data_IF_019060881817
#
_entry.id   IF_019060881817
#
_cell.length_a   1.000
_cell.length_b   1.000
_cell.length_c   1.000
_cell.angle_alpha   90.00
_cell.angle_beta   90.00
_cell.angle_gamma   90.00
#
_symmetry.space_group_name_H-M   'P 1'
#
loop_
_entity.id
_entity.type
_entity.pdbx_description
1 polymer ?
#
# COMPACT_ATOMS: atom_id res chain seq x y z
N UNK A 1 -60.64 58.84 -23.35
CA UNK A 1 -59.34 59.11 -22.35
C UNK A 1 -59.55 57.15 -21.48
N UNK A 2 -58.05 56.42 -21.91
CA UNK A 2 -58.44 54.71 -21.94
C UNK A 2 -57.28 54.60 -21.69
N UNK A 3 -56.74 54.60 -20.10
CA UNK A 3 -55.83 53.89 -19.39
C UNK A 3 -55.65 52.07 -19.59
N UNK A 4 -54.50 52.10 -20.20
CA UNK A 4 -53.93 50.91 -20.48
C UNK A 4 -53.04 50.22 -19.03
N UNK A 5 -53.31 49.33 -18.81
CA UNK A 5 -53.32 48.84 -17.48
C UNK A 5 -52.01 47.22 -18.23
N UNK A 6 -50.56 47.85 -18.05
CA UNK A 6 -49.89 46.53 -18.68
C UNK A 6 -49.53 45.55 -17.30
N UNK A 7 -50.06 44.15 -17.34
CA UNK A 7 -49.36 43.12 -16.64
C UNK A 7 -48.13 42.86 -17.17
N UNK A 8 -46.96 43.27 -16.32
CA UNK A 8 -45.72 42.33 -16.02
C UNK A 8 -45.80 41.14 -15.73
N UNK A 9 -46.18 39.84 -16.47
CA UNK A 9 -45.76 38.40 -16.06
C UNK A 9 -44.22 38.02 -15.55
N UNK A 10 -43.76 38.24 -14.73
CA UNK A 10 -42.69 37.48 -14.04
C UNK A 10 -42.43 36.40 -14.65
N UNK A 11 -42.46 35.16 -15.19
CA UNK A 11 -41.63 34.03 -15.35
C UNK A 11 -40.55 33.80 -14.21
N UNK A 12 -40.89 33.13 -13.75
CA UNK A 12 -39.93 32.51 -12.84
C UNK A 12 -39.52 31.05 -12.72
N UNK A 13 -38.25 30.80 -13.72
CA UNK A 13 -37.72 29.84 -14.19
C UNK A 13 -36.94 29.36 -13.46
N UNK A 14 -37.28 27.90 -12.68
CA UNK A 14 -37.26 27.11 -11.75
C UNK A 14 -36.28 26.39 -12.65
N UNK A 15 -34.59 26.59 -12.33
CA UNK A 15 -33.40 25.69 -12.83
C UNK A 15 -33.87 24.88 -11.68
N UNK A 16 -33.90 23.31 -12.11
CA UNK A 16 -33.42 22.05 -11.30
C UNK A 16 -32.27 21.80 -11.48
N UNK A 17 -31.85 21.84 -10.83
CA UNK A 17 -30.17 21.66 -10.43
C UNK A 17 -30.35 20.15 -10.63
N UNK A 18 -30.16 19.50 -11.48
CA UNK A 18 -30.28 17.76 -11.27
C UNK A 18 -28.51 17.70 -10.65
N UNK A 19 -28.96 17.04 -8.80
CA UNK A 19 -27.90 16.91 -8.23
C UNK A 19 -27.34 15.25 -9.17
N UNK A 20 -26.61 14.98 -9.30
CA UNK A 20 -26.05 13.82 -9.84
C UNK A 20 -25.76 12.67 -8.72
N UNK A 21 -26.35 11.57 -8.90
CA UNK A 21 -26.15 10.72 -7.88
C UNK A 21 -24.87 10.34 -7.83
N UNK A 22 -24.07 10.79 -6.05
CA UNK A 22 -22.59 10.06 -6.15
C UNK A 22 -22.80 8.78 -6.34
N UNK A 23 -22.19 8.00 -7.66
CA UNK A 23 -22.25 6.73 -7.70
C UNK A 23 -21.52 6.14 -6.03
N UNK A 24 -22.91 5.53 -5.48
CA UNK A 24 -21.85 4.64 -4.23
C UNK A 24 -20.71 3.72 -4.33
N UNK A 25 -19.88 3.92 -3.71
CA UNK A 25 -18.56 3.07 -4.36
C UNK A 25 -19.29 1.61 -3.76
N UNK A 26 -18.97 0.52 -4.78
CA UNK A 26 -19.78 -0.54 -4.98
C UNK A 26 -18.95 -1.83 -3.64
N UNK A 27 -19.91 -2.16 -3.03
CA UNK A 27 -19.90 -3.08 -1.68
C UNK A 27 -19.47 -4.21 -2.64
N UNK A 28 -18.00 -4.87 -1.88
CA UNK A 28 -17.21 -6.09 -1.99
C UNK A 28 -17.77 -6.91 -0.92
N UNK A 29 -19.17 -7.72 -1.35
CA UNK A 29 -19.05 -8.69 -0.24
C UNK A 29 -21.01 -9.08 -0.06
N UNK A 30 -21.15 -8.94 1.03
CA UNK A 30 -22.60 -9.03 1.76
C UNK A 30 -23.20 -8.02 1.21
N UNK A 31 -24.06 -7.52 0.18
CA UNK A 31 -24.54 -6.44 0.10
C UNK A 31 -26.15 -5.73 1.11
N UNK A 32 -26.37 -6.83 1.74
CA UNK A 32 -27.21 -6.97 2.71
C UNK A 32 -26.67 -6.41 4.10
N UNK A 33 -25.63 -6.07 4.05
CA UNK A 33 -24.56 -5.75 5.10
C UNK A 33 -25.23 -4.22 5.51
N UNK A 34 -25.96 -4.10 6.72
CA UNK A 34 -26.03 -2.35 6.83
C UNK A 34 -24.75 -1.45 7.15
N UNK A 35 -23.49 -2.23 7.04
CA UNK A 35 -22.66 -1.29 7.82
C UNK A 35 -21.41 -1.45 5.80
N UNK A 36 -20.88 -0.57 5.61
CA UNK A 36 -19.48 -0.89 4.61
C UNK A 36 -18.64 -0.50 5.82
N UNK A 37 -17.22 -0.83 5.53
CA UNK A 37 -15.68 -0.82 5.70
C UNK A 37 -14.99 -0.55 4.45
N UNK A 38 -14.24 0.75 5.10
CA UNK A 38 -13.33 0.89 4.03
C UNK A 38 -12.05 0.24 4.06
N UNK A 39 -11.45 -0.05 3.25
CA UNK A 39 -10.68 -0.66 2.56
C UNK A 39 -9.27 -0.61 1.97
N UNK A 40 -7.96 0.28 2.54
CA UNK A 40 -6.80 0.41 1.87
C UNK A 40 -6.27 0.00 1.56
N UNK A 41 -5.18 0.56 0.69
CA UNK A 41 -4.25 -0.78 0.66
C UNK A 41 -2.57 0.30 -0.56
N UNK A 42 -1.69 -0.12 0.63
CA UNK A 42 -0.20 0.71 0.26
C UNK A 42 -0.32 0.74 -1.51
N UNK A 43 -0.12 1.49 -1.96
CA UNK A 43 0.24 1.92 -3.37
C UNK A 43 1.82 1.15 -4.24
N UNK A 44 1.66 -0.36 -3.84
CA UNK A 44 3.34 -0.73 -3.47
C UNK A 44 3.67 -0.98 -5.35
N UNK A 45 2.26 -1.36 -6.05
CA UNK A 45 2.25 -1.82 -7.59
C UNK A 45 1.15 -0.90 -7.93
N UNK A 46 0.69 -1.42 -9.33
CA UNK A 46 -0.37 -0.13 -10.35
C UNK A 46 -1.50 -0.51 -9.50
N UNK A 47 -2.46 0.59 -9.34
CA UNK A 47 -3.82 0.52 -8.58
C UNK A 47 -4.37 -0.53 -9.16
N UNK A 48 -4.95 -1.04 -10.69
CA UNK A 48 -5.16 -2.12 -11.35
C UNK A 48 -4.77 -3.27 -11.19
N UNK A 49 -3.84 -3.18 -10.98
CA UNK A 49 -3.58 -4.57 -10.43
C UNK A 49 -3.72 -4.63 -9.39
N UNK A 50 -3.21 -4.10 -8.39
CA UNK A 50 -4.29 -4.25 -6.71
C UNK A 50 -5.43 -4.23 -6.66
N UNK A 51 -6.71 -3.51 -7.62
CA UNK A 51 -7.53 -4.09 -7.55
C UNK A 51 -8.20 -5.07 -7.76
N UNK A 52 -7.61 -5.71 -9.33
CA UNK A 52 -7.26 -7.51 -9.72
C UNK A 52 -7.30 -8.27 -8.41
N UNK A 53 -6.27 -8.23 -7.54
CA UNK A 53 -5.62 -9.18 -7.08
C UNK A 53 -6.87 -9.10 -5.35
N UNK A 54 -7.18 -7.77 -4.91
CA UNK A 54 -7.69 -7.70 -3.74
C UNK A 54 -9.26 -7.85 -3.88
N UNK A 55 -9.90 -7.61 -4.93
CA UNK A 55 -11.29 -7.39 -5.02
C UNK A 55 -11.83 -8.66 -5.22
N UNK A 56 -11.60 -9.41 -5.62
CA UNK A 56 -12.31 -11.01 -5.81
C UNK A 56 -12.12 -11.48 -4.07
N UNK A 57 -11.09 -11.27 -3.89
CA UNK A 57 -10.72 -12.07 -2.34
C UNK A 57 -11.45 -10.86 -1.26
N UNK A 58 -12.03 -9.97 -1.21
CA UNK A 58 -12.67 -9.43 -0.36
C UNK A 58 -13.94 -9.29 -0.60
N UNK A 59 -14.80 -9.86 -2.25
CA UNK A 59 -16.12 -9.98 -2.37
C UNK A 59 -16.08 -11.17 -1.65
N UNK A 60 -14.99 -12.51 -1.60
CA UNK A 60 -15.16 -13.46 -1.09
C UNK A 60 -15.80 -13.45 0.65
N UNK A 61 -14.30 -12.70 1.13
CA UNK A 61 -14.50 -12.40 2.62
C UNK A 61 -15.80 -11.84 3.18
N UNK A 62 -16.28 -10.92 2.39
CA UNK A 62 -17.37 -10.08 2.56
C UNK A 62 -18.42 -11.06 2.47
N UNK A 63 -18.71 -11.78 1.72
CA UNK A 63 -19.62 -12.76 1.47
C UNK A 63 -19.71 -13.58 2.89
N UNK A 64 -18.39 -14.73 2.88
CA UNK A 64 -18.60 -15.75 3.71
C UNK A 64 -18.83 -15.28 4.98
N UNK A 65 -18.72 -14.13 5.60
CA UNK A 65 -18.66 -13.13 6.81
C UNK A 65 -19.82 -11.74 7.45
N UNK A 66 -20.64 -11.72 6.28
CA UNK A 66 -21.96 -11.16 6.29
C UNK A 66 -21.25 -9.53 6.48
N UNK A 67 -20.29 -9.27 5.84
CA UNK A 67 -19.67 -8.03 5.77
C UNK A 67 -19.29 -7.74 4.32
N UNK A 68 -19.34 -6.01 4.25
CA UNK A 68 -19.18 -5.02 2.79
C UNK A 68 -17.95 -4.06 2.78
N UNK A 69 -17.10 -4.61 2.26
CA UNK A 69 -15.95 -3.64 1.83
C UNK A 69 -15.80 -2.84 0.85
N UNK A 70 -15.64 -1.74 0.66
CA UNK A 70 -15.11 -0.64 -0.17
C UNK A 70 -13.94 -0.10 -0.11
N UNK A 71 -13.18 -0.78 -1.18
CA UNK A 71 -12.04 -0.75 -1.90
C UNK A 71 -11.44 1.21 -2.18
N UNK A 72 -10.21 1.20 -1.56
CA UNK A 72 -9.80 2.49 -1.89
C UNK A 72 -8.12 1.94 -1.93
N UNK A 73 -7.72 2.42 -3.23
CA UNK A 73 -6.68 2.46 -3.66
C UNK A 73 -5.62 3.82 -4.37
N UNK A 74 -5.30 4.41 -3.06
CA UNK A 74 -4.41 5.66 -3.23
C UNK A 74 -3.98 5.63 -4.77
N UNK A 75 -3.89 7.24 -5.01
CA UNK A 75 -3.08 7.87 -6.19
C UNK A 75 -1.45 7.34 -5.91
N UNK A 76 -1.34 7.38 -4.78
CA UNK A 76 0.21 7.34 -4.38
C UNK A 76 0.64 7.19 -2.47
N UNK A 77 1.82 7.13 -2.61
CA UNK A 77 1.86 7.41 -1.07
C UNK A 77 1.50 8.65 -0.20
N UNK A 78 1.78 9.77 -0.62
CA UNK A 78 1.70 10.72 -0.04
C UNK A 78 -0.22 10.97 0.53
N UNK A 79 -1.10 10.24 -0.75
CA UNK A 79 -2.62 10.25 0.05
C UNK A 79 -2.78 9.36 0.53
N UNK A 80 -1.82 7.84 0.59
CA UNK A 80 -2.16 6.91 1.22
C UNK A 80 -1.49 7.13 3.23
N UNK A 81 -0.35 7.98 3.05
CA UNK A 81 0.50 8.15 4.38
C UNK A 81 -0.88 9.58 4.96
N UNK A 82 -1.43 10.58 4.56
CA UNK A 82 -2.68 11.17 5.22
C UNK A 82 -3.40 10.63 5.19
N UNK A 83 -4.28 9.58 4.46
CA UNK A 83 -4.95 8.79 4.87
C UNK A 83 -5.32 7.98 6.20
N UNK A 84 -3.68 7.46 6.25
CA UNK A 84 -3.52 6.51 7.66
C UNK A 84 -3.63 7.21 9.25
N UNK A 85 -2.78 8.79 8.72
CA UNK A 85 -2.38 9.15 9.86
C UNK A 85 -3.61 9.89 10.33
N UNK A 86 -4.16 10.22 9.74
CA UNK A 86 -5.97 10.95 9.87
C UNK A 86 -6.73 9.58 10.33
N UNK A 87 -6.34 8.59 10.17
CA UNK A 87 -7.56 7.00 10.78
C UNK A 87 -8.41 7.38 10.20
N UNK A 88 -8.30 7.74 8.53
CA UNK A 88 -9.59 7.20 7.67
C UNK A 88 -10.00 6.11 7.65
N UNK A 89 -8.89 4.81 7.00
CA UNK A 89 -9.17 3.52 6.92
C UNK A 89 -10.06 2.72 7.81
N UNK A 90 -11.08 1.90 7.37
CA UNK A 90 -11.52 1.10 8.39
C UNK A 90 -10.75 -0.01 8.51
N UNK A 91 -10.40 -0.43 7.40
CA UNK A 91 -8.96 -1.22 7.31
C UNK A 91 -7.61 -1.22 6.25
N UNK A 92 -6.67 -1.39 6.41
CA UNK A 92 -5.36 -1.21 5.90
C UNK A 92 -4.52 -2.15 5.73
N UNK A 93 -3.47 -2.71 4.53
CA UNK A 93 -2.85 -2.97 4.66
C UNK A 93 -1.92 -1.98 4.52
N UNK A 94 -0.99 -2.14 5.30
CA UNK A 94 0.65 -1.55 5.64
C UNK A 94 1.53 -2.22 5.32
N UNK A 95 2.64 -1.58 5.28
CA UNK A 95 3.60 -1.81 5.50
C UNK A 95 4.42 -1.50 6.80
N UNK A 96 5.75 -2.51 7.08
CA UNK A 96 5.74 -2.44 8.43
C UNK A 96 6.16 -1.35 9.22
N UNK A 97 7.03 -0.47 8.34
CA UNK A 97 7.42 1.25 8.95
C UNK A 97 5.69 1.66 8.86
N UNK A 98 4.93 2.03 8.64
CA UNK A 98 3.73 2.05 8.44
C UNK A 98 2.98 1.93 9.63
N UNK A 99 3.05 0.62 10.22
CA UNK A 99 2.44 0.16 11.07
C UNK A 99 3.09 0.52 12.35
N UNK A 100 4.34 1.14 12.38
CA UNK A 100 5.42 1.72 13.35
C UNK A 100 4.79 2.85 13.84
N UNK A 101 3.81 3.84 12.49
CA UNK A 101 3.91 5.12 13.06
C UNK A 101 2.51 5.21 13.29
N UNK A 102 1.39 4.35 13.16
CA UNK A 102 -0.08 4.60 13.17
C UNK A 102 -0.16 3.26 14.36
N UNK A 103 0.32 2.62 15.26
CA UNK A 103 0.06 1.65 15.95
C UNK A 103 -0.57 3.11 17.36
N UNK A 104 0.40 3.61 17.78
CA UNK A 104 0.36 4.51 18.87
C UNK A 104 -0.91 5.84 18.10
N UNK A 105 -0.66 5.83 17.19
CA UNK A 105 -2.00 7.13 16.70
C UNK A 105 -1.55 7.07 15.61
N UNK A 106 -2.95 6.85 15.22
CA UNK A 106 -4.72 6.62 15.67
C UNK A 106 -4.76 5.30 16.24
N UNK A 107 -3.45 4.39 16.18
CA UNK A 107 -4.19 3.29 17.21
C UNK A 107 -4.38 1.98 16.27
N UNK A 108 -3.76 1.86 14.88
CA UNK A 108 -4.26 0.50 13.95
C UNK A 108 -3.47 -0.86 14.84
N UNK A 109 -4.64 -1.47 14.70
CA UNK A 109 -4.04 -2.56 15.44
C UNK A 109 -3.92 -3.66 14.25
N UNK A 110 -2.46 -4.57 14.02
CA UNK A 110 -2.15 -5.85 13.11
C UNK A 110 -3.04 -6.70 13.38
N UNK A 111 -3.68 -7.38 12.50
CA UNK A 111 -4.60 -8.35 12.81
C UNK A 111 -4.02 -9.77 11.69
N UNK A 112 -4.18 -9.79 10.61
CA UNK A 112 -3.38 -11.00 9.72
C UNK A 112 -2.30 -10.46 9.48
N UNK A 113 -1.01 -11.03 9.27
CA UNK A 113 0.17 -11.25 8.08
C UNK A 113 0.40 -12.59 7.14
N UNK A 114 1.04 -12.63 6.46
CA UNK A 114 1.73 -14.16 5.99
C UNK A 114 2.55 -14.45 6.95
N UNK A 115 2.90 -15.96 7.39
CA UNK A 115 3.63 -16.63 8.24
C UNK A 115 4.63 -16.85 7.64
N UNK A 116 4.94 -17.15 6.45
CA UNK A 116 6.31 -17.64 5.57
C UNK A 116 7.30 -16.55 4.95
N UNK A 117 6.09 -15.59 4.34
CA UNK A 117 6.91 -14.24 3.58
C UNK A 117 7.64 -13.11 4.49
N UNK A 118 8.84 -13.32 3.83
CA UNK A 118 9.85 -12.39 4.01
C UNK A 118 9.62 -10.96 2.83
N UNK A 119 9.80 -10.01 3.66
CA UNK A 119 10.13 -8.51 2.95
C UNK A 119 11.41 -8.17 3.21
N UNK A 120 12.45 -7.94 2.02
CA UNK A 120 13.46 -8.17 2.11
C UNK A 120 13.12 -6.66 0.57
N UNK A 121 14.63 -5.93 0.90
CA UNK A 121 15.28 -4.51 0.16
C UNK A 121 15.85 -4.68 -0.95
N UNK A 122 16.00 -4.63 -1.99
CA UNK A 122 16.82 -4.90 -3.10
C UNK A 122 17.57 -3.63 -3.39
N UNK A 123 18.65 -3.47 -3.45
CA UNK A 123 19.27 -2.58 -4.76
C UNK A 123 19.32 -3.18 -6.15
N UNK A 124 18.62 -3.09 -6.92
CA UNK A 124 19.09 -3.11 -8.66
C UNK A 124 19.69 -2.73 -9.29
N UNK A 125 20.75 -3.26 -10.26
CA UNK A 125 21.27 -2.51 -11.38
C UNK A 125 20.91 -2.88 -12.30
N UNK A 126 21.10 -2.12 -13.86
CA UNK A 126 21.27 -2.52 -15.00
C UNK A 126 22.30 -3.87 -14.91
N UNK A 127 21.89 -5.10 -15.98
CA UNK A 127 22.60 -6.86 -15.73
C UNK A 127 23.81 -6.31 -15.65
N UNK A 128 24.53 -5.75 -17.42
CA UNK A 128 25.88 -5.26 -17.66
C UNK A 128 26.38 -3.76 -16.51
N UNK A 129 26.04 -3.53 -15.92
CA UNK A 129 26.91 -2.61 -14.90
C UNK A 129 28.01 -2.93 -14.33
N UNK A 130 29.18 -2.20 -14.59
CA UNK A 130 30.51 -2.38 -14.13
C UNK A 130 30.18 -2.41 -12.17
N UNK A 131 29.42 -1.58 -11.72
CA UNK A 131 29.48 -1.47 -9.84
C UNK A 131 28.92 -3.11 -9.64
N UNK A 132 30.18 -3.52 -8.58
CA UNK A 132 30.25 -4.92 -8.30
C UNK A 132 29.79 -4.62 -7.02
N UNK A 133 29.66 -3.64 -5.86
CA UNK A 133 29.57 -3.69 -4.65
C UNK A 133 28.97 -2.54 -4.28
N UNK A 134 28.45 -1.97 -2.91
CA UNK A 134 27.38 -0.72 -2.58
C UNK A 134 28.42 0.33 -2.26
N UNK A 135 29.91 0.06 -2.40
CA UNK A 135 30.76 0.95 -2.11
C UNK A 135 30.90 2.06 -2.94
N UNK A 136 30.68 1.67 -4.08
CA UNK A 136 30.60 2.30 -5.70
C UNK A 136 29.66 2.93 -5.51
N UNK A 137 28.84 3.28 -4.87
CA UNK A 137 27.29 4.39 -4.71
C UNK A 137 27.40 5.45 -3.74
N UNK A 138 28.41 5.27 -3.45
CA UNK A 138 28.79 6.25 -2.36
C UNK A 138 28.95 7.96 -3.51
N UNK A 139 28.59 9.28 -2.73
CA UNK A 139 27.97 9.75 -3.26
C UNK A 139 27.83 10.04 -4.85
N UNK A 140 26.68 9.06 -5.44
CA UNK A 140 25.79 8.95 -6.09
C UNK A 140 24.52 9.08 -5.93
N UNK A 141 23.71 9.04 -7.10
CA UNK A 141 22.11 9.29 -7.25
C UNK A 141 21.43 7.97 -7.56
N UNK A 142 20.67 7.39 -6.13
CA UNK A 142 19.64 6.43 -6.64
C UNK A 142 18.55 6.86 -6.31
N UNK A 143 18.02 5.65 -7.93
CA UNK A 143 16.32 6.01 -7.73
C UNK A 143 15.61 4.88 -6.38
N UNK A 144 14.36 5.81 -5.64
CA UNK A 144 13.35 5.16 -4.75
C UNK A 144 12.31 5.42 -5.30
N UNK A 145 11.34 4.21 -4.98
CA UNK A 145 9.88 4.57 -5.54
C UNK A 145 9.40 5.70 -4.63
N UNK A 146 9.64 6.10 -3.34
CA UNK A 146 8.74 7.16 -2.85
C UNK A 146 9.94 6.89 -0.74
N UNK A 147 9.80 8.65 -0.42
CA UNK A 147 10.63 8.73 0.61
C UNK A 147 10.85 7.44 1.79
N UNK A 148 9.18 6.77 2.00
CA UNK A 148 8.53 6.17 3.07
C UNK A 148 8.31 4.47 2.51
N UNK A 149 8.97 4.29 0.88
CA UNK A 149 9.06 2.94 0.69
C UNK A 149 10.22 2.22 2.01
N UNK A 150 8.94 1.31 2.67
CA UNK A 150 9.92 0.26 4.08
C UNK A 150 11.11 -0.46 3.62
N UNK A 151 11.13 -1.11 2.63
CA UNK A 151 11.65 -2.08 2.14
C UNK A 151 12.81 -1.40 1.11
N UNK A 152 11.94 -0.71 -0.06
CA UNK A 152 12.87 -0.22 -1.12
C UNK A 152 13.73 1.39 -0.59
N UNK A 153 13.35 1.67 0.49
CA UNK A 153 13.94 3.24 0.61
C UNK A 153 14.06 3.10 1.95
N UNK A 154 13.70 2.82 3.33
CA UNK A 154 13.95 3.22 4.20
C UNK A 154 15.09 2.14 4.71
N UNK A 155 14.76 0.59 4.34
CA UNK A 155 15.97 -0.20 5.03
C UNK A 155 17.37 -0.20 4.48
N UNK A 156 16.98 -0.12 2.73
CA UNK A 156 18.13 0.41 2.33
C UNK A 156 18.52 1.58 2.80
N UNK A 157 18.63 2.60 2.50
CA UNK A 157 19.05 4.08 3.06
C UNK A 157 19.56 3.64 4.41
N UNK A 158 19.19 2.62 5.44
CA UNK A 158 19.79 2.80 7.40
C UNK A 158 20.69 1.76 6.92
N UNK A 159 20.88 0.80 5.82
CA UNK A 159 21.96 -0.40 5.51
C UNK A 159 23.21 0.68 4.93
N UNK A 160 23.01 1.17 4.23
CA UNK A 160 23.95 1.94 3.43
C UNK A 160 24.56 3.23 4.81
N UNK A 161 23.97 3.89 5.57
CA UNK A 161 24.46 4.88 6.61
C UNK A 161 24.88 3.87 7.68
N UNK A 162 24.83 2.64 7.95
CA UNK A 162 25.52 1.93 8.66
C UNK A 162 27.12 1.25 8.11
N UNK A 163 27.25 1.07 6.73
CA UNK A 163 28.28 0.94 5.91
C UNK A 163 28.91 1.99 5.32
N UNK A 164 29.00 3.17 6.31
CA UNK A 164 29.26 4.58 5.66
C UNK A 164 28.91 4.66 3.90
N UNK A 165 28.08 4.59 3.86
CA UNK A 165 27.87 5.05 1.77
C UNK A 165 26.91 5.63 1.91
N UNK A 166 27.13 6.66 1.52
CA UNK A 166 25.82 8.16 1.32
C UNK A 166 25.56 8.02 0.12
N UNK A 167 24.11 8.40 -0.16
CA UNK A 167 23.51 8.31 -1.45
C UNK A 167 22.54 9.61 -1.35
N UNK A 168 22.56 10.28 -2.61
CA UNK A 168 21.24 11.05 -3.07
C UNK A 168 20.01 10.20 -3.60
N UNK A 169 18.91 10.58 -2.57
CA UNK A 169 17.69 9.64 -3.26
C UNK A 169 16.97 10.48 -4.27
N UNK A 170 16.47 9.98 -5.64
CA UNK A 170 15.86 10.24 -6.56
C UNK A 170 14.61 9.53 -6.56
N UNK A 171 13.07 9.94 -6.10
CA UNK A 171 12.13 9.58 -6.11
C UNK A 171 11.26 9.78 -7.21
N UNK A 172 10.93 8.70 -7.98
CA UNK A 172 10.37 7.97 -9.25
C UNK A 172 8.64 7.81 -9.20
N UNK A 173 8.18 7.87 -7.73
CA UNK A 173 6.76 7.53 -7.23
C UNK A 173 6.21 6.04 -7.96
N UNK A 174 6.93 4.92 -8.20
CA UNK A 174 6.82 3.49 -7.90
C UNK A 174 7.66 2.58 -8.32
N UNK A 175 7.33 1.64 -7.46
CA UNK A 175 8.33 0.00 -8.01
C UNK A 175 8.88 -0.12 -9.40
N UNK A 176 7.86 -0.06 -10.36
CA UNK A 176 8.07 -0.18 -11.29
C UNK A 176 8.80 0.89 -12.24
N UNK A 177 8.91 2.24 -11.83
CA UNK A 177 9.36 3.07 -12.26
C UNK A 177 10.52 3.48 -12.02
N UNK A 178 11.21 3.32 -10.95
CA UNK A 178 12.48 2.80 -10.47
C UNK A 178 13.17 1.24 -11.16
N UNK A 179 12.72 -0.10 -11.63
CA UNK A 179 12.67 -0.72 -12.47
C UNK A 179 13.35 -0.12 -13.75
N UNK A 180 12.32 0.31 -14.04
CA UNK A 180 12.45 1.04 -15.67
C UNK A 180 13.40 1.84 -15.66
N UNK A 181 13.44 2.87 -15.00
CA UNK A 181 14.60 3.95 -15.07
C UNK A 181 15.99 3.57 -15.18
N UNK A 182 16.49 1.88 -14.02
CA UNK A 182 18.01 1.29 -13.81
C UNK A 182 17.81 0.59 -15.19
N UNK A 183 16.83 0.07 -16.02
CA UNK A 183 16.82 -0.84 -16.94
C UNK A 183 17.70 -0.09 -18.74
N UNK A 184 16.69 1.51 -18.59
CA UNK A 184 17.05 2.06 -19.34
C UNK A 184 18.29 3.21 -19.27
N UNK A 185 19.01 2.69 -18.28
CA UNK A 185 20.11 3.64 -18.02
C UNK A 185 20.44 5.08 -17.20
N UNK A 186 19.33 5.52 -17.29
CA UNK A 186 18.60 7.05 -16.22
C UNK A 186 18.78 6.94 -14.67
N UNK A 187 19.24 5.57 -14.54
CA UNK A 187 19.63 5.03 -13.54
C UNK A 187 20.72 4.69 -12.97
N UNK A 188 21.60 4.70 -11.99
CA UNK A 188 22.56 3.96 -11.99
C UNK A 188 21.85 2.55 -10.89
N UNK A 189 21.99 2.55 -10.09
CA UNK A 189 20.89 1.98 -9.27
C UNK A 189 19.86 1.98 -8.79
N UNK A 190 18.53 1.41 -8.28
CA UNK A 190 17.70 1.71 -7.96
C UNK A 190 17.14 0.58 -6.64
N UNK A 191 16.31 1.64 -5.56
CA UNK A 191 15.71 0.99 -4.38
C UNK A 191 14.26 0.07 -4.80
N UNK A 192 14.51 -0.76 -4.45
CA UNK A 192 13.69 -2.01 -4.72
C UNK A 192 13.08 -3.01 -3.69
N UNK A 193 11.57 -3.87 -3.90
CA UNK A 193 11.68 -4.77 -2.70
C UNK A 193 11.35 -6.43 -3.49
N UNK A 194 12.03 -7.66 -2.81
CA UNK A 194 11.94 -8.66 -3.20
C UNK A 194 10.11 -9.03 -4.24
N UNK A 195 9.40 -8.81 -3.29
CA UNK A 195 7.96 -8.61 -3.82
C UNK A 195 7.36 -8.01 -4.57
N UNK A 196 8.17 -7.00 -4.96
CA UNK A 196 7.52 -5.79 -6.23
C UNK A 196 8.11 -6.10 -7.43
N UNK A 197 9.67 -7.43 -7.47
CA UNK A 197 10.47 -7.34 -8.61
C UNK A 197 9.91 -8.35 -8.93
N UNK A 198 9.47 -9.66 -8.66
CA UNK A 198 8.52 -10.19 -8.79
C UNK A 198 7.35 -10.35 -9.85
N UNK A 199 6.48 -9.26 -9.69
CA UNK A 199 5.76 -8.67 -10.27
C UNK A 199 5.67 -8.21 -11.37
N UNK A 200 7.23 -7.68 -11.22
CA UNK A 200 7.38 -6.94 -13.03
C UNK A 200 7.36 -8.06 -14.41
N UNK A 201 7.16 -7.44 -15.02
CA UNK A 201 7.13 -8.69 -17.01
C UNK A 201 9.22 -9.06 -16.06
N UNK A 202 9.05 -10.58 -17.48
CA UNK A 202 10.14 -11.40 -17.16
C UNK A 202 10.99 -10.68 -17.74
N UNK A 203 11.10 -9.72 -18.64
CA UNK A 203 11.83 -9.05 -20.15
C UNK A 203 12.51 -8.02 -19.02
N UNK A 204 11.75 -7.02 -18.07
CA UNK A 204 12.57 -6.64 -17.51
C UNK A 204 13.27 -6.89 -15.97
N UNK A 205 12.60 -8.13 -15.46
CA UNK A 205 13.88 -8.65 -14.32
C UNK A 205 15.02 -9.02 -15.35
N UNK A 206 15.18 -9.25 -16.22
CA UNK A 206 15.87 -9.75 -17.37
C UNK A 206 17.71 -8.74 -17.26
N UNK A 207 16.76 -7.74 -17.43
CA UNK A 207 17.70 -6.45 -17.73
C UNK A 207 18.15 -5.96 -16.30
N UNK A 208 17.83 -6.94 -15.56
CA UNK A 208 18.45 -5.87 -14.00
C UNK A 208 18.88 -6.99 -13.49
N UNK A 209 20.12 -7.28 -12.49
CA UNK A 209 20.98 -7.84 -11.55
C UNK A 209 20.74 -7.40 -10.14
N UNK A 210 20.96 -8.15 -9.24
CA UNK A 210 20.95 -7.83 -7.82
C UNK A 210 21.88 -7.23 -7.28
N UNK A 211 22.18 -6.29 -6.88
CA UNK A 211 23.36 -5.80 -6.30
C UNK A 211 23.77 -5.73 -4.60
N UNK A 212 22.70 -5.77 -4.00
CA UNK A 212 22.62 -5.99 -2.88
C UNK A 212 21.61 -6.31 -2.23
N UNK A 213 21.22 -6.88 -1.20
CA UNK A 213 19.92 -7.56 -0.63
C UNK A 213 19.82 -7.10 0.90
N UNK A 214 18.81 -6.48 1.68
CA UNK A 214 19.12 -6.22 2.97
C UNK A 214 18.51 -7.53 3.79
N UNK A 215 18.98 -7.83 5.25
CA UNK A 215 17.95 -8.82 6.04
C UNK A 215 16.32 -8.77 5.77
N UNK A 216 16.44 -9.87 6.00
CA UNK A 216 14.51 -10.22 5.81
C UNK A 216 13.84 -9.76 7.36
N UNK A 217 12.74 -9.21 6.37
CA UNK A 217 11.66 -8.55 7.87
C UNK A 217 10.03 -9.33 7.46
N UNK A 218 9.63 -9.15 9.00
CA UNK A 218 8.14 -9.07 8.55
C UNK A 218 7.44 -8.33 7.60
N UNK A 219 6.36 -9.64 6.98
CA UNK A 219 6.01 -9.13 5.67
C UNK A 219 4.71 -7.36 5.93
N UNK A 220 4.13 -7.17 5.03
CA UNK A 220 3.06 -6.35 5.53
C UNK A 220 1.76 -6.75 5.98
N UNK A 221 1.32 -6.11 7.46
CA UNK A 221 0.02 -6.25 8.19
C UNK A 221 -1.10 -5.98 7.14
N UNK A 222 -2.42 -6.77 7.26
CA UNK A 222 -3.78 -6.50 7.18
C UNK A 222 -4.27 -5.73 8.58
N UNK A 223 -4.33 -4.35 9.01
CA UNK A 223 -4.62 -3.81 9.79
C UNK A 223 -6.00 -3.58 10.51
N UNK A 224 -6.63 -3.31 11.50
CA UNK A 224 -8.27 -2.15 11.97
C UNK A 224 -7.52 -0.86 12.34
N UNK A 225 -8.31 0.09 11.99
CA UNK A 225 -8.43 1.22 12.92
C UNK A 225 -9.28 0.47 14.48
N UNK A 226 -8.77 1.22 15.19
CA UNK A 226 -9.46 0.73 16.60
C UNK A 226 -10.64 1.19 17.16
N UNK A 227 -11.52 1.62 16.39
CA UNK A 227 -13.20 2.02 15.89
C UNK A 227 -13.98 0.73 15.50
N UNK A 228 -13.14 -0.14 14.86
CA UNK A 228 -13.96 -1.37 14.53
C UNK A 228 -14.20 -2.12 15.50
N UNK A 229 -15.47 -2.51 15.92
CA UNK A 229 -16.02 -3.53 17.07
C UNK A 229 -14.36 -4.76 16.87
N UNK A 230 -14.72 -5.28 18.01
CA UNK A 230 -14.13 -6.22 18.15
C UNK A 230 -14.51 -7.60 17.52
N UNK A 231 -15.56 -8.16 17.33
CA UNK A 231 -16.49 -8.91 16.49
C UNK A 231 -16.10 -8.79 14.86
N UNK A 232 -16.23 -7.70 14.66
CA UNK A 232 -16.05 -7.55 13.24
C UNK A 232 -14.13 -7.96 12.99
N UNK A 233 -13.11 -7.35 13.49
CA UNK A 233 -12.37 -7.73 13.76
C UNK A 233 -12.10 -9.68 13.90
N UNK A 234 -12.63 -9.84 14.57
CA UNK A 234 -12.16 -11.54 14.64
C UNK A 234 -12.99 -12.39 13.66
N UNK A 235 -14.14 -11.55 13.21
CA UNK A 235 -14.62 -12.19 11.52
C UNK A 235 -13.89 -12.04 10.81
N UNK A 236 -12.65 -10.37 10.26
CA UNK A 236 -12.15 -10.75 8.93
C UNK A 236 -11.03 -11.63 9.57
N UNK A 237 -10.65 -11.23 10.67
CA UNK A 237 -9.16 -12.60 10.95
C UNK A 237 -9.71 -14.13 10.60
N UNK A 238 -10.50 -14.68 11.22
CA UNK A 238 -11.38 -15.70 11.04
C UNK A 238 -11.62 -16.17 9.50
N UNK A 239 -12.15 -15.16 8.64
CA UNK A 239 -12.40 -15.61 7.29
C UNK A 239 -10.88 -15.42 6.69
N UNK A 240 -10.21 -15.05 7.20
CA UNK A 240 -8.65 -14.70 6.53
C UNK A 240 -7.96 -16.69 6.13
N UNK A 241 -7.93 -17.04 7.83
CA UNK A 241 -7.69 -18.18 8.18
C UNK A 241 -8.80 -19.46 7.69
N UNK A 242 -9.66 -18.72 7.55
CA UNK A 242 -10.78 -20.32 6.33
C UNK A 242 -10.26 -20.23 5.16
N UNK A 243 -10.72 -19.30 4.72
CA UNK A 243 -10.50 -18.94 3.12
C UNK A 243 -8.99 -20.12 2.81
N UNK A 244 -7.81 -19.60 3.45
CA UNK A 244 -7.22 -20.50 3.43
C UNK A 244 -6.91 -21.89 3.67
N UNK A 245 -8.24 -22.67 3.75
CA UNK A 245 -8.43 -23.64 4.01
C UNK A 245 -8.52 -24.92 2.64
N UNK A 246 -9.01 -23.70 1.75
CA UNK A 246 -9.04 -24.73 0.37
C UNK A 246 -8.10 -23.96 -0.88
N UNK A 247 -8.39 -25.00 -1.72
CA UNK A 247 -7.48 -24.10 -3.24
C UNK A 247 -7.85 -22.95 -3.74
N UNK A 248 -9.09 -22.87 -4.07
CA UNK A 248 -9.30 -21.14 -4.42
C UNK A 248 -9.35 -20.11 -3.68
N UNK A 249 -9.15 -20.80 -2.17
CA UNK A 249 -9.09 -19.76 -1.05
C UNK A 249 -7.53 -19.44 -1.51
N UNK A 250 -6.62 -20.29 -1.26
CA UNK A 250 -5.20 -20.23 -1.26
C UNK A 250 -4.31 -19.47 -2.69
N UNK A 251 -5.15 -19.67 -3.87
CA UNK A 251 -4.90 -19.04 -5.01
C UNK A 251 -4.75 -17.39 -5.05
N UNK A 252 -6.40 -17.25 -3.78
CA UNK A 252 -6.63 -15.60 -3.56
C UNK A 252 -5.51 -15.33 -3.20
N UNK A 253 -5.33 -16.17 -1.69
CA UNK A 253 -4.32 -15.64 -0.68
C UNK A 253 -2.72 -15.37 -1.15
N UNK A 254 -2.55 -16.23 -1.68
CA UNK A 254 -1.20 -15.91 -2.61
C UNK A 254 -1.37 -14.58 -3.80
N UNK A 255 -2.24 -14.42 -4.34
CA UNK A 255 -2.30 -13.25 -5.04
C UNK A 255 -2.27 -12.06 -4.76
N UNK A 256 -2.80 -12.02 -3.62
CA UNK A 256 -2.42 -10.81 -2.21
C UNK A 256 -1.53 -10.44 -1.45
N UNK A 257 -0.66 -11.58 -1.60
CA UNK A 257 0.82 -12.05 -1.08
C UNK A 257 0.71 -12.20 0.55
N UNK A 258 -0.43 -12.82 0.83
CA UNK A 258 -0.95 -13.37 2.27
C UNK A 258 -1.45 -14.92 2.25
N UNK A 259 -0.33 -15.71 1.39
CA UNK A 259 -0.51 -17.09 1.29
C UNK A 259 -0.74 -18.17 2.32
N UNK A 260 -0.24 -17.48 3.31
CA UNK A 260 -0.48 -18.56 4.88
C UNK A 260 -0.48 -17.29 5.43
N UNK A 261 -2.20 -16.79 5.75
CA UNK A 261 -2.25 -15.91 6.72
C UNK A 261 -2.37 -16.48 8.36
N UNK A 262 -2.12 -15.68 9.11
CA UNK A 262 -1.40 -16.01 10.46
C UNK A 262 -2.15 -14.77 11.16
N UNK A 263 -2.30 -15.09 12.66
CA UNK A 263 -2.85 -13.64 13.45
C UNK A 263 -0.96 -13.00 13.30
N UNK A 264 -1.75 -11.79 13.49
CA UNK A 264 -0.45 -10.80 13.80
C UNK A 264 -0.37 -10.34 15.26
N UNK A 265 0.71 -9.92 15.59
CA UNK A 265 0.45 -9.23 16.70
C UNK A 265 1.88 -8.34 16.46
N UNK A 266 1.55 -6.92 16.91
CA UNK A 266 2.17 -5.91 16.82
C UNK A 266 3.74 -6.15 18.15
N UNK A 267 3.65 -6.61 19.01
CA UNK A 267 4.78 -6.85 19.83
C UNK A 267 5.85 -7.90 19.53
N UNK A 268 4.98 -8.85 18.78
CA UNK A 268 5.72 -10.31 18.75
C UNK A 268 6.44 -10.06 17.54
N UNK A 269 5.76 -9.08 16.57
CA UNK A 269 6.09 -9.22 14.59
C UNK A 269 7.19 -7.37 14.70
N UNK A 270 6.08 -6.74 15.19
CA UNK A 270 6.50 -5.52 14.27
C UNK A 270 7.82 -4.36 15.36
N UNK A 271 7.44 -4.47 16.71
CA UNK A 271 7.70 -3.74 17.64
C UNK A 271 9.82 -3.53 17.63
N UNK A 272 10.33 -5.07 17.44
CA UNK A 272 11.71 -4.80 17.25
C UNK A 272 12.22 -3.80 16.13
N UNK A 273 11.33 -3.57 15.25
CA UNK A 273 11.50 -2.57 13.86
C UNK A 273 12.11 -0.61 14.59
N UNK A 274 11.28 -1.27 15.79
CA UNK A 274 11.55 0.29 16.30
C UNK A 274 13.05 0.82 16.71
N UNK A 275 14.16 -0.80 16.47
CA UNK A 275 15.35 -0.80 16.79
C UNK A 275 15.97 0.39 15.96
N UNK A 276 15.87 0.25 14.44
CA UNK A 276 16.26 0.67 13.27
C UNK A 276 16.15 1.89 13.37
N UNK A 277 15.19 2.73 14.11
CA UNK A 277 15.13 4.28 13.95
C UNK A 277 15.06 4.89 12.49
N UNK A 278 14.37 4.26 11.81
CA UNK A 278 13.22 4.18 10.50
C UNK A 278 13.14 5.76 10.14
N UNK A 279 12.24 6.20 11.40
CA UNK A 279 12.37 7.61 11.31
C UNK A 279 13.32 8.95 10.67
N UNK A 280 15.02 8.31 11.14
CA UNK A 280 15.34 9.41 10.81
C UNK A 280 16.36 9.25 9.01
N UNK A 281 15.06 8.65 8.68
CA UNK A 281 15.68 8.23 6.81
C UNK A 281 14.10 8.79 6.15
N UNK A 282 12.94 8.70 7.04
CA UNK A 282 12.12 9.37 6.67
C UNK A 282 11.90 10.94 6.42
N UNK A 283 11.02 10.90 5.25
CA UNK A 283 10.38 12.64 5.36
C UNK A 283 8.89 12.62 6.02
N UNK A 284 8.67 13.36 6.50
CA UNK A 284 7.35 13.48 7.34
C UNK A 284 6.70 13.98 6.81
N UNK A 285 5.28 14.14 5.75
CA UNK A 285 4.59 14.96 5.20
C UNK A 285 4.75 16.43 5.64
N UNK A 286 4.97 17.03 4.91
CA UNK A 286 5.35 18.38 5.32
C UNK A 286 3.71 18.91 5.89
N UNK A 287 4.61 19.60 6.90
CA UNK A 287 3.27 20.08 7.85
C UNK A 287 2.70 21.13 7.64
#
# INVERSE_FOLDING_TARGET
>A
MLLLRHRFLLFFMTVLFAVKPVEAASCLGDKSSQSSYSVYLVPRISATKLYQEWAPFLERLGMENGLCFVLRIPADFTEFEEAIQTGKPDFVLLNPYHQLTVVRKPGYVPLVRDENSELSGLLVVRKDSPLKNIQQLNGTAVAFPSPNAYAATLLIKALLAQKNVHVTANYVGSHSNVYRAVALGAQQAGGGANTTLDHEPKELQSQLRILFVTPEFMPHPFSAHPRIPQKVREKVITGFLSIANDPSGRAMLKSIQLAQPIRADYARDYKKLEKLKLERFSVRGSD
#
